data_IF_349675678877
#
_entry.id   IF_349675678877
#
_cell.length_a   1.000
_cell.length_b   1.000
_cell.length_c   1.000
_cell.angle_alpha   90.00
_cell.angle_beta   90.00
_cell.angle_gamma   90.00
#
_symmetry.space_group_name_H-M   'P 1'
#
loop_
_entity.id
_entity.type
_entity.pdbx_description
1 polymer ?
#
# COMPACT_ATOMS: atom_id res chain seq x y z
N UNK A 1 -7.32 16.56 -29.58
CA UNK A 1 -8.16 16.76 -27.86
C UNK A 1 -7.82 17.53 -26.83
N UNK A 2 -8.38 18.71 -26.28
CA UNK A 2 -7.98 19.55 -25.25
C UNK A 2 -7.34 19.27 -24.23
N UNK A 3 -6.49 19.23 -23.61
CA UNK A 3 -6.55 19.22 -22.10
C UNK A 3 -7.35 19.77 -21.45
N UNK A 4 -7.62 18.66 -20.79
CA UNK A 4 -9.01 20.12 -19.58
C UNK A 4 -8.41 20.29 -18.35
N UNK A 5 -8.78 21.90 -18.34
CA UNK A 5 -8.05 22.60 -17.46
C UNK A 5 -7.18 22.15 -16.19
N UNK A 6 -6.42 22.70 -15.94
CA UNK A 6 -5.99 21.53 -14.42
C UNK A 6 -6.36 22.57 -13.60
N UNK A 7 -7.31 21.98 -12.65
CA UNK A 7 -8.23 22.15 -11.50
C UNK A 7 -7.11 21.57 -10.54
N UNK A 8 -7.16 22.84 -9.71
CA UNK A 8 -5.83 22.26 -8.30
C UNK A 8 -6.96 20.92 -7.64
N UNK A 9 -5.60 20.07 -7.14
CA UNK A 9 -6.02 18.98 -6.32
C UNK A 9 -6.76 19.75 -4.83
N UNK A 10 -7.77 19.13 -4.69
CA UNK A 10 -8.25 19.96 -3.64
C UNK A 10 -8.27 18.92 -2.35
N UNK A 11 -7.63 17.80 -2.55
CA UNK A 11 -7.87 16.64 -1.76
C UNK A 11 -6.68 17.10 -0.49
N UNK A 12 -7.50 16.86 0.77
CA UNK A 12 -6.70 16.91 1.74
C UNK A 12 -5.69 15.55 2.03
N UNK A 13 -4.02 15.49 2.45
CA UNK A 13 -3.96 14.49 3.04
C UNK A 13 -4.22 13.62 4.16
N UNK A 14 -3.93 12.27 4.06
CA UNK A 14 -4.67 11.53 4.90
C UNK A 14 -3.45 11.72 6.04
N UNK A 15 -3.90 11.95 7.25
CA UNK A 15 -3.17 12.14 8.35
C UNK A 15 -3.30 10.85 9.17
N UNK A 16 -1.87 10.82 10.06
CA UNK A 16 -1.73 9.51 10.96
C UNK A 16 -3.24 8.81 11.58
N UNK A 17 -4.03 10.23 12.43
CA UNK A 17 -5.05 9.95 13.10
C UNK A 17 -5.90 9.38 11.82
N UNK A 18 -6.13 9.83 10.61
CA UNK A 18 -7.44 9.32 9.53
C UNK A 18 -6.62 7.82 9.34
N UNK A 19 -5.83 7.52 9.07
CA UNK A 19 -4.70 6.06 8.81
C UNK A 19 -5.58 5.25 9.82
N UNK A 20 -5.61 5.66 11.38
CA UNK A 20 -5.40 5.32 12.29
C UNK A 20 -7.29 4.72 12.01
N UNK A 21 -7.77 5.65 12.42
CA UNK A 21 -9.36 5.30 12.15
C UNK A 21 -9.75 4.29 10.92
N UNK A 22 -9.36 4.86 9.69
CA UNK A 22 -9.53 3.83 8.35
C UNK A 22 -9.12 2.26 8.89
N UNK A 23 -7.83 2.01 9.96
CA UNK A 23 -7.54 0.91 9.81
C UNK A 23 -8.11 -0.10 10.94
N UNK A 24 -8.96 1.15 11.95
CA UNK A 24 -9.68 0.63 12.93
C UNK A 24 -11.45 -0.03 12.21
N UNK A 25 -11.75 0.96 11.32
CA UNK A 25 -13.37 0.51 10.72
C UNK A 25 -13.14 -0.95 10.18
N UNK A 26 -11.79 -0.67 9.75
CA UNK A 26 -11.82 -2.39 8.68
C UNK A 26 -12.66 -3.65 9.27
N UNK A 27 -13.00 -3.77 10.25
CA UNK A 27 -13.08 -5.01 11.03
C UNK A 27 -15.00 -5.04 10.74
N UNK A 28 -15.39 -3.62 10.77
CA UNK A 28 -16.83 -3.54 10.34
C UNK A 28 -17.03 -3.66 8.56
N UNK A 29 -16.04 -3.56 8.20
CA UNK A 29 -16.29 -3.70 6.44
C UNK A 29 -16.19 -4.99 5.80
N UNK A 30 -15.28 -5.37 5.87
CA UNK A 30 -14.74 -6.40 5.79
C UNK A 30 -15.50 -7.93 5.92
N UNK A 31 -15.56 -8.94 5.04
CA UNK A 31 -16.52 -9.82 5.54
C UNK A 31 -15.61 -11.00 6.29
N UNK A 32 -14.02 -11.08 6.71
CA UNK A 32 -13.43 -12.09 7.42
C UNK A 32 -12.31 -11.00 7.76
N UNK A 33 -11.23 -12.18 8.72
CA UNK A 33 -10.24 -11.47 9.41
C UNK A 33 -8.94 -11.74 8.61
N UNK A 34 -9.09 -12.64 7.14
CA UNK A 34 -8.21 -12.72 5.83
C UNK A 34 -8.49 -11.25 5.20
N UNK A 35 -9.61 -10.63 5.02
CA UNK A 35 -9.53 -9.59 4.05
C UNK A 35 -9.26 -8.47 5.18
N UNK A 36 -9.70 -8.17 6.28
CA UNK A 36 -9.27 -7.44 7.50
C UNK A 36 -7.59 -7.06 7.74
N UNK A 37 -7.01 -8.52 7.93
CA UNK A 37 -5.59 -8.35 7.60
C UNK A 37 -5.04 -7.65 6.34
N UNK A 38 -5.47 -7.82 5.25
CA UNK A 38 -4.58 -8.24 3.78
C UNK A 38 -5.15 -6.61 3.36
N UNK A 39 -6.22 -5.90 3.95
CA UNK A 39 -6.43 -4.21 4.02
C UNK A 39 -5.58 -3.64 4.47
N UNK A 40 -5.42 -3.80 5.94
CA UNK A 40 -4.82 -3.85 6.99
C UNK A 40 -2.98 -3.19 6.52
N UNK A 41 -3.24 -4.49 5.68
CA UNK A 41 -1.67 -4.28 5.13
C UNK A 41 -1.46 -3.43 4.50
N UNK A 42 -1.86 -3.71 2.65
CA UNK A 42 -2.44 -2.76 1.54
C UNK A 42 -2.22 -1.52 2.18
N UNK A 43 -3.50 -1.16 2.91
CA UNK A 43 -3.17 0.66 3.25
C UNK A 43 -2.05 0.79 4.25
N UNK A 44 -1.32 0.43 5.31
CA UNK A 44 -0.27 0.78 5.64
C UNK A 44 0.91 0.64 4.74
N UNK A 45 0.94 -0.14 3.79
CA UNK A 45 2.12 -0.10 2.91
C UNK A 45 1.65 0.90 2.10
N UNK A 46 0.91 1.32 1.46
CA UNK A 46 0.80 2.38 0.19
C UNK A 46 0.76 3.62 1.04
N UNK A 47 0.36 3.55 2.30
CA UNK A 47 0.22 5.21 3.58
C UNK A 47 2.16 4.85 3.46
N UNK A 48 2.80 4.42 4.04
CA UNK A 48 4.23 4.14 4.06
C UNK A 48 5.12 4.61 3.04
N UNK A 49 4.86 3.96 2.27
CA UNK A 49 5.59 3.56 1.19
C UNK A 49 5.14 4.89 0.03
N UNK A 50 3.99 5.44 0.32
CA UNK A 50 3.63 6.50 -1.03
C UNK A 50 3.38 5.82 -2.28
N UNK A 51 2.47 4.47 -2.17
CA UNK A 51 2.83 3.96 -3.43
C UNK A 51 0.88 4.13 -4.42
N UNK A 52 1.15 4.25 -5.05
CA UNK A 52 -0.11 4.49 -6.24
C UNK A 52 -1.46 3.50 -5.90
N UNK A 53 -2.52 3.51 -6.16
CA UNK A 53 -3.03 2.00 -5.75
C UNK A 53 -3.03 1.44 -6.99
N UNK A 54 -2.26 1.49 -8.82
CA UNK A 54 -2.41 0.90 -9.80
C UNK A 54 -0.86 0.18 -9.78
N UNK A 55 -0.36 0.41 -8.50
CA UNK A 55 1.52 0.04 -8.46
C UNK A 55 1.03 -1.18 -7.53
N UNK A 56 -0.07 -1.62 -6.59
CA UNK A 56 -0.70 -2.31 -5.52
C UNK A 56 -1.52 -3.12 -6.07
N UNK A 57 -2.72 -2.27 -6.25
CA UNK A 57 -3.80 -3.33 -7.30
C UNK A 57 -3.64 -3.80 -7.96
N UNK A 58 -3.83 -4.92 -8.54
CA UNK A 58 -4.12 -5.99 -9.98
C UNK A 58 -5.41 -4.66 -11.06
N UNK A 59 -5.28 -4.71 -11.84
CA UNK A 59 -6.34 -4.14 -12.87
C UNK A 59 -7.57 -5.16 -13.41
N UNK A 60 -7.45 -5.92 -13.21
CA UNK A 60 -8.29 -7.26 -13.32
C UNK A 60 -7.80 -8.30 -12.90
N UNK A 61 -8.84 -9.30 -13.24
CA UNK A 61 -8.55 -10.40 -12.05
C UNK A 61 -7.05 -11.50 -13.30
N UNK A 62 -7.11 -11.18 -14.50
CA UNK A 62 -6.04 -11.90 -15.26
C UNK A 62 -4.95 -11.09 -15.28
N UNK A 63 -4.44 -9.87 -15.00
CA UNK A 63 -3.50 -9.20 -14.87
C UNK A 63 -2.31 -9.43 -14.27
N UNK A 64 -1.19 -10.23 -14.56
CA UNK A 64 -0.16 -10.08 -13.53
C UNK A 64 0.54 -8.87 -13.02
N UNK A 65 -0.26 -7.74 -13.04
CA UNK A 65 0.19 -6.60 -12.42
C UNK A 65 -0.38 -6.12 -10.68
N UNK A 66 0.19 -5.09 -10.15
CA UNK A 66 -0.30 -5.02 -8.64
C UNK A 66 1.34 -5.46 -7.49
N UNK A 67 1.10 -5.64 -6.56
CA UNK A 67 1.85 -6.64 -5.33
C UNK A 67 1.46 -7.30 -5.24
N UNK A 68 2.32 -8.55 -5.24
CA UNK A 68 2.06 -9.86 -5.27
C UNK A 68 2.69 -10.36 -3.48
N UNK A 69 2.06 -11.70 -3.24
CA UNK A 69 2.86 -12.04 -1.93
C UNK A 69 4.25 -12.05 -1.89
N UNK A 70 5.20 -12.97 -3.58
CA UNK A 70 6.41 -12.81 -3.32
C UNK A 70 7.50 -11.50 -3.66
N UNK A 71 6.53 -10.41 -3.68
CA UNK A 71 7.34 -8.92 -3.90
C UNK A 71 7.52 -8.36 -2.53
N UNK A 72 7.16 -9.44 -1.67
CA UNK A 72 7.33 -8.75 -0.09
C UNK A 72 8.14 -9.51 0.75
N UNK A 73 8.88 -9.14 1.06
CA UNK A 73 9.79 -10.23 2.10
C UNK A 73 10.48 -9.29 3.26
N UNK A 74 9.92 -10.27 4.51
CA UNK A 74 10.58 -9.79 5.74
C UNK A 74 12.31 -9.42 5.95
N UNK A 75 13.41 -8.81 5.88
CA UNK A 75 14.66 -8.71 5.84
C UNK A 75 15.08 -8.15 7.27
N UNK A 76 15.78 -8.40 8.20
CA UNK A 76 16.35 -7.75 9.68
C UNK A 76 15.32 -6.69 10.08
N UNK A 77 14.21 -6.94 10.50
CA UNK A 77 12.89 -6.12 10.60
C UNK A 77 12.63 -5.22 10.10
N UNK A 78 13.02 -5.34 8.92
CA UNK A 78 11.85 -4.42 7.46
C UNK A 78 11.30 -5.05 6.46
N UNK A 79 10.44 -4.65 5.73
CA UNK A 79 10.14 -5.17 4.67
C UNK A 79 10.56 -4.65 3.46
N UNK A 80 10.65 -5.76 2.64
CA UNK A 80 11.32 -5.19 1.08
C UNK A 80 10.20 -5.26 0.47
N UNK A 81 9.90 -4.67 -0.49
CA UNK A 81 8.94 -4.42 -1.17
C UNK A 81 9.47 -4.30 -2.48
N UNK A 82 8.69 -4.93 -3.63
CA UNK A 82 9.29 -4.79 -5.16
C UNK A 82 8.03 -4.69 -5.68
N UNK A 83 8.07 -3.37 -6.10
CA UNK A 83 6.98 -3.01 -7.03
C UNK A 83 7.82 -3.35 -8.53
N UNK A 84 7.03 -3.75 -8.91
CA UNK A 84 7.46 -4.55 -10.63
C UNK A 84 6.99 -3.61 -11.72
N UNK A 85 6.28 -2.65 -11.21
CA UNK A 85 6.14 -1.41 -12.62
C UNK A 85 5.76 0.03 -11.85
N UNK A 86 6.33 0.87 -12.09
CA UNK A 86 6.29 2.31 -11.57
C UNK A 86 5.46 3.45 -12.53
N UNK A 87 4.79 4.17 -12.68
CA UNK A 87 4.13 4.98 -13.78
C UNK A 87 5.27 5.73 -14.17
N UNK A 88 6.27 6.27 -13.14
CA UNK A 88 7.81 6.91 -13.08
C UNK A 88 8.64 5.99 -13.38
N UNK A 89 8.59 5.24 -13.89
CA UNK A 89 9.69 3.79 -13.88
C UNK A 89 9.73 3.86 -15.56
N UNK A 90 9.67 4.34 -16.24
CA UNK A 90 10.18 4.64 -18.05
C UNK A 90 10.66 3.01 -18.45
N UNK A 91 11.60 2.82 -17.57
CA UNK A 91 12.34 2.19 -17.59
C UNK A 91 12.26 0.56 -17.82
N UNK A 92 10.92 0.80 -17.10
CA UNK A 92 10.29 -0.97 -16.53
C UNK A 92 11.49 -1.91 -15.45
N UNK A 93 12.70 -1.15 -15.00
CA UNK A 93 13.39 -2.10 -13.86
C UNK A 93 12.62 -2.31 -12.65
N UNK A 94 11.68 -1.79 -12.35
CA UNK A 94 11.12 -2.13 -11.01
C UNK A 94 12.20 -1.21 -9.68
N UNK A 95 11.10 -1.05 -9.10
CA UNK A 95 11.70 0.06 -7.24
C UNK A 95 12.02 -0.98 -6.34
N UNK A 96 12.80 -0.77 -5.71
CA UNK A 96 12.68 -1.82 -4.34
C UNK A 96 12.47 -0.86 -3.08
N UNK A 97 11.64 -0.72 -2.83
CA UNK A 97 11.18 0.07 -1.24
C UNK A 97 11.48 -0.67 0.12
N UNK A 98 11.69 0.19 0.78
CA UNK A 98 12.47 -0.59 2.55
C UNK A 98 11.53 0.09 3.86
N UNK A 99 10.40 -0.70 4.21
CA UNK A 99 9.58 -0.01 5.22
C UNK A 99 10.28 -0.71 6.81
N UNK A 100 10.34 0.37 7.39
CA UNK A 100 10.83 0.16 9.12
C UNK A 100 9.68 0.49 10.01
N UNK A 101 9.85 -0.64 10.58
CA UNK A 101 8.94 -0.47 11.93
C UNK A 101 8.91 0.87 12.50
N UNK A 102 7.48 1.40 12.95
CA UNK A 102 6.96 2.55 13.67
C UNK A 102 6.98 2.54 15.45
N UNK A 103 6.98 3.25 16.00
CA UNK A 103 6.61 3.32 17.33
C UNK A 103 4.93 3.03 17.89
N UNK A 104 4.24 3.57 17.06
CA UNK A 104 3.04 3.03 16.60
C UNK A 104 2.66 1.30 16.48
N UNK A 105 2.72 0.72 16.93
CA UNK A 105 1.95 -0.77 16.73
C UNK A 105 1.23 -1.13 16.27
N UNK A 106 -0.08 -0.44 16.37
CA UNK A 106 -1.16 -0.51 15.64
C UNK A 106 -1.09 0.31 13.74
N UNK A 107 -0.13 0.50 13.58
CA UNK A 107 0.20 1.79 12.44
C UNK A 107 1.41 1.08 11.79
N UNK A 108 2.00 0.29 12.16
CA UNK A 108 3.44 -0.19 12.15
C UNK A 108 3.25 -1.11 10.57
N UNK A 109 3.55 -0.59 9.53
CA UNK A 109 3.48 -1.61 8.50
C UNK A 109 4.22 -3.29 8.71
N UNK A 110 5.45 -3.31 9.28
CA UNK A 110 6.02 -4.44 9.60
C UNK A 110 4.96 -5.29 10.21
N UNK A 111 4.85 -4.86 11.50
CA UNK A 111 3.74 -5.80 12.56
C UNK A 111 2.29 -5.74 11.96
N UNK A 112 2.06 -5.15 11.16
CA UNK A 112 0.47 -5.76 10.24
C UNK A 112 0.82 -6.78 9.46
N UNK A 113 1.86 -6.93 8.55
CA UNK A 113 2.55 -7.93 8.22
C UNK A 113 2.61 -9.29 8.63
N UNK A 114 3.57 -8.76 9.70
CA UNK A 114 3.89 -9.89 10.84
C UNK A 114 2.73 -10.82 11.12
N UNK A 115 1.28 -10.01 11.13
CA UNK A 115 0.03 -10.59 11.79
C UNK A 115 -0.92 -10.58 10.67
N UNK A 116 -0.63 -10.84 9.37
CA UNK A 116 -1.19 -11.34 8.24
C UNK A 116 -1.29 -13.32 7.91
#
# INVERSE_FOLDING_TARGET
MARKKLSRDQRKPITLNILKKLLDCLQLVCFNDYEVKLFRCLISFTYFGAFRISEVVATNKSANDGLHNNDVTLFKHRLKIILRKSKTDQAAKGNIFWLGPIQNTSLCPVQNYHNF
#
